data_IF_480746229596
#
_entry.id   IF_480746229596
#
_cell.length_a   1.000
_cell.length_b   1.000
_cell.length_c   1.000
_cell.angle_alpha   90.00
_cell.angle_beta   90.00
_cell.angle_gamma   90.00
#
_symmetry.space_group_name_H-M   'P 1'
#
loop_
_entity.id
_entity.type
_entity.pdbx_description
1 polymer ?
#
# COMPACT_ATOMS: atom_id res chain seq x y z
N UNK A 1 -7.20 -16.49 15.52
CA UNK A 1 -7.10 -16.01 14.32
C UNK A 1 -8.99 -15.92 13.19
N UNK A 2 -9.79 -16.75 13.66
CA UNK A 2 -10.99 -16.44 12.89
C UNK A 2 -11.29 -14.93 13.05
N UNK A 3 -11.14 -15.03 14.28
CA UNK A 3 -11.75 -13.38 14.82
C UNK A 3 -11.47 -12.39 13.75
N UNK A 4 -10.19 -12.32 14.26
CA UNK A 4 -9.16 -11.15 13.54
C UNK A 4 -9.51 -11.24 11.48
N UNK A 5 -9.45 -12.14 10.85
CA UNK A 5 -9.69 -12.66 9.20
C UNK A 5 -11.10 -11.75 9.68
N UNK A 6 -12.28 -12.26 10.54
CA UNK A 6 -13.57 -12.12 10.41
C UNK A 6 -14.14 -10.61 10.73
N UNK A 7 -13.09 -9.43 11.74
CA UNK A 7 -12.89 -8.09 11.54
C UNK A 7 -12.08 -7.66 10.63
N UNK A 8 -11.24 -8.36 9.99
CA UNK A 8 -10.92 -7.81 8.61
C UNK A 8 -11.82 -7.90 7.59
N UNK A 9 -12.61 -8.97 7.00
CA UNK A 9 -13.58 -8.94 6.28
C UNK A 9 -14.63 -7.98 6.45
N UNK A 10 -15.25 -7.40 7.67
CA UNK A 10 -15.78 -6.82 7.93
C UNK A 10 -15.95 -5.40 7.57
N UNK A 11 -14.45 -5.07 7.20
CA UNK A 11 -13.97 -3.26 7.14
C UNK A 11 -13.96 -2.97 5.00
N UNK A 12 -14.51 -4.31 4.72
CA UNK A 12 -14.39 -4.19 2.73
C UNK A 12 -15.91 -4.45 2.64
N UNK A 13 -15.87 -3.91 1.50
CA UNK A 13 -17.16 -4.56 0.50
C UNK A 13 -17.02 -5.74 -0.14
N UNK A 14 -17.35 -6.76 -0.05
CA UNK A 14 -17.36 -7.85 0.01
C UNK A 14 -18.27 -8.26 -1.84
N UNK A 15 -17.71 -8.28 -2.77
CA UNK A 15 -18.43 -8.56 -4.22
C UNK A 15 -17.59 -9.02 -5.22
N UNK A 16 -18.58 -8.83 -6.49
CA UNK A 16 -17.65 -10.02 -7.85
C UNK A 16 -16.67 -8.84 -8.34
N UNK A 17 -17.53 -7.20 -8.46
CA UNK A 17 -16.83 -5.78 -8.76
C UNK A 17 -16.13 -5.09 -7.49
N UNK A 18 -16.17 -5.89 -5.92
CA UNK A 18 -15.72 -5.13 -5.18
C UNK A 18 -14.38 -5.87 -4.41
N UNK A 19 -14.02 -6.07 -3.33
CA UNK A 19 -13.19 -6.82 -3.01
C UNK A 19 -13.23 -8.14 -2.58
N UNK A 20 -12.72 -9.20 -3.33
CA UNK A 20 -12.50 -10.73 -3.45
C UNK A 20 -11.68 -10.98 -2.37
N UNK A 21 -11.93 -11.80 -1.48
CA UNK A 21 -11.05 -12.31 -0.28
C UNK A 21 -10.97 -14.25 -0.55
N UNK A 22 -9.96 -14.76 -0.82
CA UNK A 22 -9.22 -16.46 -0.55
C UNK A 22 -8.88 -16.21 0.86
N UNK A 23 -8.66 -17.64 1.21
CA UNK A 23 -7.89 -17.74 2.48
C UNK A 23 -7.11 -19.36 1.79
N UNK A 24 -6.02 -19.48 1.46
CA UNK A 24 -5.17 -20.92 2.33
C UNK A 24 -4.73 -21.21 3.33
N UNK A 25 -4.93 -22.44 4.38
CA UNK A 25 -4.27 -22.64 5.24
C UNK A 25 -2.76 -22.97 5.10
N UNK A 26 -1.99 -23.24 6.24
CA UNK A 26 -0.79 -24.31 5.29
C UNK A 26 -0.21 -24.58 6.98
N UNK A 27 0.28 -25.68 6.85
CA UNK A 27 1.19 -26.27 8.08
C UNK A 27 2.24 -26.88 7.06
N UNK A 28 2.41 -28.48 7.11
CA UNK A 28 3.46 -29.33 6.05
C UNK A 28 3.36 -28.42 4.62
N UNK A 29 1.59 -28.64 4.08
CA UNK A 29 1.45 -28.30 2.85
C UNK A 29 0.50 -26.96 2.78
N UNK A 30 0.23 -26.21 2.20
CA UNK A 30 -0.82 -25.12 1.71
C UNK A 30 -1.89 -26.29 1.35
N UNK A 31 -3.08 -25.66 1.85
CA UNK A 31 -4.47 -26.35 1.57
C UNK A 31 -5.51 -24.94 0.94
N UNK A 32 -6.25 -25.13 -0.10
CA UNK A 32 -6.92 -23.99 -0.43
C UNK A 32 -8.53 -24.01 0.33
N UNK A 33 -8.78 -23.61 1.24
CA UNK A 33 -9.63 -23.52 2.11
C UNK A 33 -11.26 -22.70 1.02
N UNK A 34 -10.62 -21.93 0.29
CA UNK A 34 -11.50 -20.70 -0.70
C UNK A 34 -11.01 -19.90 -1.77
N UNK A 35 -11.08 -19.88 -3.16
CA UNK A 35 -10.38 -19.18 -3.79
C UNK A 35 -11.03 -17.69 -4.35
N UNK A 36 -10.79 -16.95 -4.40
CA UNK A 36 -10.66 -15.04 -4.08
C UNK A 36 -12.06 -15.36 -4.72
N UNK A 37 -12.41 -15.86 -6.09
CA UNK A 37 -14.18 -15.41 -6.71
C UNK A 37 -14.96 -16.79 -6.17
N UNK A 38 -14.64 -17.33 -4.81
CA UNK A 38 -16.03 -18.11 -4.48
C UNK A 38 -16.82 -17.82 -3.90
N UNK A 39 -17.08 -16.44 -3.10
CA UNK A 39 -17.71 -16.07 -2.68
C UNK A 39 -17.88 -14.53 -2.63
N UNK A 40 -19.09 -14.10 -2.97
CA UNK A 40 -19.24 -12.95 -3.47
C UNK A 40 -20.04 -12.00 -2.22
N UNK A 41 -20.79 -12.89 -1.36
CA UNK A 41 -21.44 -12.35 0.36
C UNK A 41 -20.30 -12.53 1.01
N UNK A 42 -20.92 -11.04 2.27
CA UNK A 42 -20.16 -10.81 3.22
C UNK A 42 -20.54 -11.97 4.68
N UNK A 43 -21.67 -12.33 4.76
CA UNK A 43 -22.07 -13.09 5.35
C UNK A 43 -21.28 -14.76 5.44
N UNK A 44 -21.68 -15.26 4.23
CA UNK A 44 -21.15 -16.50 3.78
C UNK A 44 -19.80 -16.59 3.55
N UNK A 45 -19.39 -15.28 2.92
CA UNK A 45 -17.86 -15.37 3.30
C UNK A 45 -17.10 -15.82 4.63
N UNK A 46 -17.83 -14.77 5.80
CA UNK A 46 -18.10 -15.18 7.61
C UNK A 46 -18.13 -16.56 8.01
N UNK A 47 -19.67 -16.83 7.41
CA UNK A 47 -19.66 -18.17 7.89
C UNK A 47 -18.46 -19.32 7.30
N UNK A 48 -18.19 -19.20 6.22
CA UNK A 48 -16.98 -20.11 5.72
C UNK A 48 -15.46 -19.83 6.39
N UNK A 49 -15.33 -18.84 6.53
CA UNK A 49 -13.95 -18.65 7.87
C UNK A 49 -14.40 -19.30 8.91
N UNK A 50 -15.15 -19.19 9.63
CA UNK A 50 -15.58 -19.96 10.69
C UNK A 50 -15.71 -21.08 10.99
N UNK A 51 -15.79 -21.84 9.62
CA UNK A 51 -15.78 -23.16 9.15
C UNK A 51 -14.23 -23.94 8.60
N UNK A 52 -12.88 -23.01 8.69
CA UNK A 52 -12.02 -23.17 8.79
C UNK A 52 -11.21 -24.24 10.13
N UNK A 53 -10.63 -25.83 9.65
CA UNK A 53 -10.53 -26.54 10.93
C UNK A 53 -8.54 -25.59 10.56
N UNK A 54 -7.59 -25.47 12.17
CA UNK A 54 -6.55 -25.79 11.94
C UNK A 54 -5.93 -27.54 12.00
N UNK A 55 -5.06 -27.06 11.75
CA UNK A 55 -4.22 -28.53 11.08
C UNK A 55 -3.12 -28.08 12.03
N UNK A 56 -2.50 -29.06 12.48
CA UNK A 56 -1.23 -29.25 12.96
C UNK A 56 -0.09 -29.67 12.19
N UNK A 57 1.45 -29.31 12.20
CA UNK A 57 2.10 -30.10 11.42
C UNK A 57 2.95 -28.83 11.72
N UNK A 58 4.34 -28.81 10.35
CA UNK A 58 5.67 -28.18 10.45
C UNK A 58 4.73 -26.93 9.65
N UNK A 59 6.10 -25.73 9.27
CA UNK A 59 5.87 -24.45 8.87
C UNK A 59 6.26 -24.34 7.96
N UNK A 60 5.73 -24.77 6.64
CA UNK A 60 6.22 -24.38 5.31
C UNK A 60 5.64 -22.96 4.65
N UNK A 61 6.17 -22.07 5.12
CA UNK A 61 5.59 -20.89 3.98
C UNK A 61 6.18 -20.51 2.81
N UNK A 62 7.09 -20.92 2.48
CA UNK A 62 7.61 -20.64 1.47
C UNK A 62 6.76 -21.58 0.27
N UNK A 63 6.32 -23.01 0.55
CA UNK A 63 5.78 -23.39 -0.31
C UNK A 63 3.92 -23.20 -0.81
N UNK A 64 3.70 -22.40 0.73
CA UNK A 64 2.18 -21.85 0.76
C UNK A 64 2.54 -20.52 0.02
N UNK A 65 3.28 -19.49 0.15
CA UNK A 65 3.64 -18.00 -0.72
C UNK A 65 3.42 -18.81 -2.04
N UNK A 66 4.35 -20.01 -2.88
CA UNK A 66 4.42 -20.70 -4.16
C UNK A 66 3.20 -20.94 -4.75
N UNK A 67 2.42 -21.26 -3.77
CA UNK A 67 1.18 -21.37 -4.50
C UNK A 67 -0.30 -20.57 -4.57
N UNK A 68 0.46 -19.34 -3.89
CA UNK A 68 -0.86 -18.13 -4.32
C UNK A 68 -0.99 -17.51 -5.79
N UNK A 69 0.46 -17.89 -6.41
CA UNK A 69 0.69 -17.17 -7.96
C UNK A 69 -0.72 -17.74 -8.71
N UNK A 70 -0.98 -19.16 -8.64
CA UNK A 70 -1.83 -19.59 -9.19
C UNK A 70 -3.11 -19.03 -9.13
N UNK A 71 -3.42 -19.00 -7.96
CA UNK A 71 -4.55 -18.08 -7.34
C UNK A 71 -4.63 -17.05 -8.21
N UNK A 72 -3.92 -16.06 -7.71
CA UNK A 72 -3.94 -15.11 -8.00
C UNK A 72 -4.00 -13.94 -9.29
N UNK A 73 -3.38 -15.41 -10.34
CA UNK A 73 -3.22 -15.68 -11.74
C UNK A 73 -4.83 -15.85 -11.98
N UNK A 74 -5.61 -16.84 -11.55
CA UNK A 74 -6.88 -17.42 -11.91
C UNK A 74 -7.46 -16.09 -11.34
N UNK A 75 -7.56 -15.54 -10.06
CA UNK A 75 -8.67 -14.48 -10.09
C UNK A 75 -8.27 -12.70 -10.90
N UNK A 76 -7.28 -13.09 -11.28
CA UNK A 76 -7.09 -12.23 -12.27
C UNK A 76 -7.31 -12.23 -13.76
N UNK A 77 -7.54 -13.21 -14.51
CA UNK A 77 -8.25 -13.64 -15.46
C UNK A 77 -9.94 -13.08 -15.65
N UNK A 78 -10.55 -13.25 -14.23
CA UNK A 78 -11.87 -13.08 -14.39
C UNK A 78 -12.13 -11.53 -14.09
N UNK A 79 -11.34 -10.89 -13.97
CA UNK A 79 -11.53 -9.31 -13.77
C UNK A 79 -11.07 -8.90 -15.25
N UNK A 80 -11.99 -7.64 -15.54
CA UNK A 80 -12.35 -7.33 -16.88
C UNK A 80 -10.88 -6.24 -17.25
N UNK A 81 -10.49 -5.63 -15.75
CA UNK A 81 -9.33 -4.63 -15.44
C UNK A 81 -8.35 -5.12 -14.47
N UNK A 82 -7.28 -4.49 -14.41
CA UNK A 82 -6.24 -5.04 -13.61
C UNK A 82 -6.38 -4.45 -12.15
N UNK A 83 -6.35 -4.69 -11.21
CA UNK A 83 -6.68 -4.72 -9.34
C UNK A 83 -5.27 -4.88 -9.07
N UNK A 84 -5.44 -4.18 -7.72
CA UNK A 84 -4.41 -4.51 -6.83
C UNK A 84 -4.74 -5.87 -6.17
N UNK A 85 -3.58 -6.55 -6.21
CA UNK A 85 -3.80 -7.51 -5.12
C UNK A 85 -2.57 -8.07 -4.41
N UNK A 86 -2.94 -8.06 -3.02
CA UNK A 86 -2.50 -8.05 -1.77
C UNK A 86 -2.87 -9.62 -1.31
N UNK A 87 -1.69 -10.07 -0.84
CA UNK A 87 -1.24 -10.91 0.00
C UNK A 87 -1.03 -10.67 1.18
N UNK A 88 -1.55 -11.20 2.56
CA UNK A 88 -1.22 -11.40 3.84
C UNK A 88 -1.03 -12.46 4.70
N UNK A 89 0.56 -12.84 4.83
CA UNK A 89 0.94 -13.85 5.33
C UNK A 89 0.58 -13.71 6.76
N UNK A 90 0.41 -14.87 7.47
CA UNK A 90 -0.18 -14.75 9.07
C UNK A 90 0.73 -16.18 9.38
N UNK A 91 1.69 -15.83 10.01
CA UNK A 91 2.74 -17.24 10.55
C UNK A 91 2.80 -17.15 12.04
N UNK A 92 3.07 -18.32 12.70
CA UNK A 92 3.51 -18.29 14.90
C UNK A 92 4.95 -18.65 14.61
N UNK A 93 5.57 -19.13 13.47
CA UNK A 93 6.74 -19.43 14.13
C UNK A 93 7.58 -19.49 12.76
N UNK A 94 9.00 -19.68 12.53
CA UNK A 94 9.96 -19.90 11.73
C UNK A 94 9.86 -20.65 10.47
N UNK A 95 9.86 -20.49 9.45
CA UNK A 95 9.66 -21.38 8.08
C UNK A 95 10.88 -22.32 8.13
N UNK A 96 10.75 -23.57 7.74
CA UNK A 96 11.48 -24.87 8.00
C UNK A 96 11.87 -24.85 5.98
N UNK A 97 10.79 -24.27 5.25
CA UNK A 97 11.95 -23.97 3.86
C UNK A 97 11.77 -22.74 3.05
N UNK A 98 12.24 -22.14 2.07
CA UNK A 98 12.84 -20.82 2.10
C UNK A 98 11.80 -19.96 1.54
N UNK A 99 11.62 -18.88 2.27
CA UNK A 99 10.55 -18.02 1.67
C UNK A 99 10.97 -17.19 0.83
N UNK A 100 12.43 -16.76 0.00
CA UNK A 100 13.06 -16.04 -0.65
C UNK A 100 12.31 -15.59 -1.93
N UNK A 101 12.65 -17.14 -2.19
CA UNK A 101 11.85 -17.54 -4.13
C UNK A 101 10.74 -17.42 -4.37
N UNK A 102 9.34 -17.94 -3.13
CA UNK A 102 8.45 -17.41 -3.36
C UNK A 102 7.88 -16.51 -3.31
N UNK A 103 8.72 -15.39 -2.28
CA UNK A 103 8.08 -13.94 -2.05
C UNK A 103 8.24 -13.12 -3.27
N UNK A 104 9.67 -13.15 -4.11
CA UNK A 104 10.06 -12.71 -5.09
C UNK A 104 9.57 -13.01 -6.31
N UNK A 105 8.84 -14.39 -6.39
CA UNK A 105 7.87 -14.64 -7.49
C UNK A 105 6.37 -14.19 -7.32
N UNK A 106 5.57 -13.82 -6.29
CA UNK A 106 4.51 -12.60 -6.12
C UNK A 106 5.14 -11.59 -6.66
N UNK A 107 6.43 -10.73 -6.04
CA UNK A 107 6.53 -9.55 -6.36
C UNK A 107 6.77 -8.98 -7.85
N UNK A 108 7.23 -10.08 -8.63
CA UNK A 108 7.54 -10.20 -10.11
C UNK A 108 6.00 -10.18 -11.02
N UNK A 109 4.93 -10.89 -9.94
CA UNK A 109 3.62 -10.62 -10.85
C UNK A 109 2.67 -9.54 -10.50
N UNK A 110 3.15 -8.80 -9.36
CA UNK A 110 2.92 -7.38 -9.09
C UNK A 110 2.09 -7.88 -7.80
N UNK A 111 1.98 -8.99 -6.99
CA UNK A 111 1.40 -9.17 -5.54
C UNK A 111 2.07 -8.25 -4.84
N UNK A 112 1.16 -7.40 -3.83
CA UNK A 112 1.48 -6.56 -2.66
C UNK A 112 1.81 -7.82 -1.52
N UNK A 113 2.53 -8.02 -0.88
CA UNK A 113 2.96 -9.27 0.43
C UNK A 113 2.95 -8.72 1.76
N UNK A 114 2.51 -8.57 2.70
CA UNK A 114 2.46 -8.11 3.78
C UNK A 114 2.45 -9.27 4.36
N UNK A 115 3.44 -9.75 5.94
CA UNK A 115 3.81 -10.74 7.04
C UNK A 115 3.39 -10.07 8.03
N UNK A 116 2.79 -11.06 9.13
CA UNK A 116 2.42 -10.47 10.16
C UNK A 116 2.97 -11.90 11.08
N UNK A 117 3.87 -11.69 12.13
CA UNK A 117 4.12 -12.64 12.91
C UNK A 117 3.71 -12.76 13.99
N UNK A 118 3.24 -13.86 14.44
CA UNK A 118 2.94 -14.26 15.86
C UNK A 118 3.40 -15.29 16.90
N UNK A 119 4.01 -14.37 18.09
CA UNK A 119 4.80 -14.90 19.18
C UNK A 119 5.90 -15.22 18.61
N UNK A 120 6.82 -17.03 18.37
CA UNK A 120 8.07 -16.84 17.69
C UNK A 120 8.56 -16.93 16.29
N UNK A 121 7.96 -15.87 15.62
CA UNK A 121 7.65 -15.70 14.34
C UNK A 121 9.14 -15.32 14.10
N UNK A 122 10.22 -15.51 13.14
CA UNK A 122 11.11 -15.66 12.65
C UNK A 122 11.14 -13.69 12.22
N UNK A 123 11.33 -12.94 12.45
CA UNK A 123 10.95 -11.66 11.80
C UNK A 123 12.22 -11.21 10.71
N UNK A 124 13.32 -11.76 10.50
CA UNK A 124 14.09 -11.85 9.35
C UNK A 124 13.20 -12.71 7.89
N UNK A 125 12.71 -13.67 8.16
CA UNK A 125 11.99 -14.43 7.41
C UNK A 125 10.55 -13.47 6.59
N UNK A 126 9.76 -12.76 7.67
CA UNK A 126 9.16 -12.28 7.68
C UNK A 126 9.30 -11.26 6.77
N UNK A 127 10.47 -10.27 7.09
CA UNK A 127 10.91 -9.11 6.15
C UNK A 127 11.39 -9.90 4.48
N UNK A 128 11.99 -10.75 4.37
CA UNK A 128 11.88 -11.40 3.35
C UNK A 128 10.40 -11.68 2.62
N UNK A 129 9.33 -11.96 2.82
CA UNK A 129 8.24 -12.23 2.24
C UNK A 129 7.51 -10.67 2.21
N UNK A 130 7.73 -9.35 3.07
CA UNK A 130 7.05 -8.05 2.93
C UNK A 130 7.68 -7.28 1.59
N UNK A 131 7.13 -6.07 1.63
CA UNK A 131 6.68 -5.60 0.46
C UNK A 131 7.67 -4.32 0.77
N UNK A 132 8.97 -4.64 -0.33
CA UNK A 132 9.93 -3.61 -0.49
C UNK A 132 9.55 -2.63 -1.43
N UNK A 133 9.30 -1.31 -1.20
CA UNK A 133 8.71 -0.17 -2.27
C UNK A 133 9.50 0.90 -2.17
N UNK A 134 9.36 1.82 -3.02
CA UNK A 134 9.88 3.54 -3.14
C UNK A 134 8.87 4.37 -3.20
N UNK A 135 8.52 5.55 -1.92
CA UNK A 135 7.59 5.73 -1.76
C UNK A 135 7.69 7.68 -1.84
N UNK A 136 7.20 8.31 -2.69
CA UNK A 136 7.11 9.81 -2.64
C UNK A 136 6.09 9.65 -2.23
N UNK A 137 5.92 10.83 -0.92
CA UNK A 137 4.57 11.60 -0.96
C UNK A 137 4.95 13.12 -1.91
N UNK A 138 3.74 13.53 -2.43
CA UNK A 138 3.64 14.82 -2.90
C UNK A 138 2.20 15.32 -2.13
N UNK A 139 2.58 16.55 -1.60
CA UNK A 139 1.82 17.25 -0.53
C UNK A 139 1.70 18.54 -0.43
N UNK A 140 0.13 18.78 -0.58
CA UNK A 140 -0.34 20.24 -0.89
C UNK A 140 0.32 21.55 0.34
N UNK A 141 0.98 22.31 0.08
CA UNK A 141 1.23 23.45 0.66
C UNK A 141 1.20 24.76 0.43
N UNK A 142 -0.17 24.70 -0.41
CA UNK A 142 -0.86 26.27 -0.77
C UNK A 142 -1.29 27.30 0.42
N UNK A 143 -1.78 28.16 0.32
CA UNK A 143 -2.40 28.85 0.87
C UNK A 143 -3.56 28.65 1.51
N UNK A 144 -4.19 27.79 0.10
CA UNK A 144 -5.40 27.73 0.44
C UNK A 144 -6.44 26.02 1.46
N UNK A 145 -5.05 25.92 1.69
CA UNK A 145 -5.58 24.90 2.62
C UNK A 145 -4.72 25.62 4.34
N UNK A 146 -6.38 24.96 5.16
CA UNK A 146 -6.19 25.49 6.52
C UNK A 146 -5.22 24.75 7.48
N UNK A 147 -4.59 25.30 7.96
CA UNK A 147 -3.22 24.92 9.06
C UNK A 147 -3.47 23.68 9.73
N UNK A 148 -4.76 23.88 10.02
CA UNK A 148 -5.54 22.32 10.61
C UNK A 148 -5.41 21.19 10.11
N UNK A 149 -5.71 21.65 8.68
CA UNK A 149 -5.94 20.36 7.46
C UNK A 149 -4.60 19.87 6.64
N UNK A 150 -3.24 20.48 6.98
CA UNK A 150 -2.16 20.34 6.51
C UNK A 150 -1.18 19.85 7.70
N UNK A 151 -1.53 20.04 9.47
CA UNK A 151 -1.29 18.93 10.30
C UNK A 151 -2.09 17.56 10.07
N UNK A 152 -3.05 17.41 9.93
CA UNK A 152 -3.71 16.26 9.45
C UNK A 152 -3.49 15.23 8.70
N UNK A 153 -2.61 16.54 6.90
CA UNK A 153 -1.82 15.75 6.14
C UNK A 153 -0.51 15.15 6.52
N UNK A 154 -0.10 16.23 7.50
CA UNK A 154 1.31 15.63 8.23
C UNK A 154 1.34 14.23 8.59
N UNK A 155 0.50 14.42 10.15
CA UNK A 155 -0.03 13.52 10.51
C UNK A 155 -0.51 12.03 9.64
N UNK A 156 -1.29 12.26 8.37
CA UNK A 156 -1.47 11.19 7.85
C UNK A 156 -0.01 10.57 7.49
N UNK A 157 1.28 11.05 7.10
CA UNK A 157 2.19 11.01 6.39
C UNK A 157 2.52 10.16 7.52
N UNK A 158 2.95 10.64 8.65
CA UNK A 158 3.16 9.96 9.82
C UNK A 158 2.79 8.60 10.04
N UNK A 159 1.18 8.52 9.76
CA UNK A 159 0.75 7.18 9.84
C UNK A 159 0.94 6.31 9.31
N UNK A 160 1.36 6.61 7.88
CA UNK A 160 1.90 5.45 7.40
C UNK A 160 3.65 5.44 7.22
N UNK A 161 4.31 6.02 7.87
CA UNK A 161 5.80 6.23 8.52
C UNK A 161 5.85 4.79 9.43
N UNK A 162 5.32 5.37 10.34
CA UNK A 162 4.71 4.11 11.56
C UNK A 162 4.14 2.86 10.57
N UNK A 163 3.24 2.70 10.30
CA UNK A 163 2.62 1.04 9.52
C UNK A 163 3.64 0.71 8.53
N UNK A 164 4.66 1.44 8.31
CA UNK A 164 5.59 0.84 6.98
C UNK A 164 6.80 -0.03 7.77
N UNK A 165 8.04 -0.74 7.23
CA UNK A 165 8.71 -1.64 7.62
C UNK A 165 10.21 -0.50 6.91
N UNK A 166 10.55 0.55 7.58
CA UNK A 166 11.00 1.70 6.78
C UNK A 166 13.31 0.86 6.74
N UNK A 167 13.74 1.30 5.87
CA UNK A 167 15.09 0.69 5.63
C UNK A 167 15.52 0.71 4.62
N UNK A 168 16.91 0.67 4.17
CA UNK A 168 17.50 0.65 2.95
C UNK A 168 16.90 -0.38 2.19
N UNK A 169 16.59 -1.43 2.51
CA UNK A 169 16.41 -3.03 1.39
C UNK A 169 14.79 -2.64 2.00
N UNK A 170 14.46 -1.94 2.48
CA UNK A 170 12.53 -2.34 2.54
C UNK A 170 12.07 -1.32 2.00
N UNK A 171 10.78 -0.51 2.74
CA UNK A 171 9.98 0.90 2.34
C UNK A 171 11.45 2.24 2.45
N UNK A 172 11.81 2.50 1.28
CA UNK A 172 12.12 3.93 1.34
C UNK A 172 11.07 5.18 1.15
N UNK A 173 11.16 6.43 1.95
CA UNK A 173 10.18 7.57 1.79
C UNK A 173 11.24 8.25 1.57
N UNK A 174 10.13 9.26 0.86
CA UNK A 174 10.72 10.99 0.33
C UNK A 174 9.13 11.49 0.45
N UNK A 175 9.71 12.72 0.25
CA UNK A 175 8.62 14.07 0.64
C UNK A 175 9.11 15.01 -0.45
N UNK A 176 7.86 15.38 -1.04
CA UNK A 176 7.80 16.41 -1.92
C UNK A 176 6.44 17.06 -1.40
N UNK A 177 7.01 18.89 -1.02
CA UNK A 177 5.49 19.58 -0.74
C UNK A 177 5.77 20.78 -1.83
N UNK A 178 4.42 20.96 -2.52
CA UNK A 178 4.52 22.01 -2.97
C UNK A 178 3.09 23.18 -3.45
N UNK A 179 4.04 24.52 -3.31
CA UNK A 179 2.67 25.45 -3.43
C UNK A 179 2.86 25.91 -4.93
N UNK A 180 3.44 27.10 -5.45
CA UNK A 180 3.95 27.69 -6.70
C UNK A 180 4.91 26.25 -7.54
N UNK A 181 5.57 25.91 -7.29
CA UNK A 181 7.03 24.96 -7.20
C UNK A 181 6.91 24.09 -6.58
N UNK A 182 7.30 22.67 -6.58
CA UNK A 182 8.09 21.59 -5.89
C UNK A 182 9.03 21.83 -4.93
N UNK A 183 9.44 21.72 -3.53
CA UNK A 183 10.62 21.37 -2.91
C UNK A 183 10.68 20.26 -2.53
N UNK A 184 11.44 19.71 -2.42
CA UNK A 184 12.10 18.64 -2.22
C UNK A 184 12.29 18.74 -0.70
N UNK A 185 11.56 17.91 0.36
CA UNK A 185 11.72 18.34 2.01
C UNK A 185 13.38 17.43 2.22
N UNK A 186 13.05 15.93 1.60
CA UNK A 186 13.94 14.56 1.83
C UNK A 186 13.79 13.68 0.67
N UNK A 187 14.72 12.98 -0.35
CA UNK A 187 14.63 12.07 -0.79
C UNK A 187 14.65 10.47 -0.24
N UNK A 188 14.59 9.36 -1.16
CA UNK A 188 14.31 8.51 -0.78
C UNK A 188 15.17 7.26 0.14
N UNK A 189 16.63 8.10 -0.73
CA UNK A 189 17.91 7.67 0.06
C UNK A 189 18.55 8.66 1.30
N UNK A 190 17.93 9.58 1.84
CA UNK A 190 17.98 10.98 3.17
C UNK A 190 18.13 9.75 4.32
N UNK A 191 16.85 9.11 4.63
CA UNK A 191 16.60 9.10 5.76
C UNK A 191 15.78 7.09 5.64
N UNK A 192 16.52 5.98 6.69
CA UNK A 192 16.33 4.91 6.59
C UNK A 192 15.65 4.32 7.76
N UNK A 193 15.15 5.13 9.05
CA UNK A 193 14.40 5.31 10.17
C UNK A 193 13.59 6.24 10.03
N UNK A 194 12.36 5.60 11.28
CA UNK A 194 10.86 5.80 10.98
C UNK A 194 11.11 7.60 12.49
N UNK A 195 12.35 7.44 12.85
CA UNK A 195 11.96 8.48 13.60
C UNK A 195 13.02 10.10 12.95
N UNK A 196 13.41 9.98 12.13
CA UNK A 196 14.22 10.95 11.46
C UNK A 196 13.44 10.96 10.46
N UNK A 197 12.46 10.61 9.77
CA UNK A 197 11.39 10.45 8.49
C UNK A 197 10.46 11.50 9.12
N UNK A 198 9.58 10.67 10.72
CA UNK A 198 8.98 11.34 11.68
C UNK A 198 8.62 12.79 11.52
N UNK A 199 10.03 13.15 12.32
CA UNK A 199 10.79 14.73 12.82
C UNK A 199 10.63 15.01 11.61
N UNK A 200 11.54 15.45 10.30
CA UNK A 200 11.46 15.78 9.17
C UNK A 200 10.31 15.92 8.81
N UNK A 201 9.19 14.97 8.84
CA UNK A 201 7.69 15.84 8.34
C UNK A 201 7.63 16.46 9.09
N UNK A 202 7.06 16.52 10.42
CA UNK A 202 6.99 17.43 11.76
C UNK A 202 7.44 18.96 11.81
N UNK A 203 8.36 18.90 11.38
CA UNK A 203 9.40 20.40 11.00
C UNK A 203 9.14 21.17 10.09
N UNK A 204 8.84 20.40 8.74
CA UNK A 204 7.65 20.86 7.21
C UNK A 204 6.82 21.99 8.08
N UNK A 205 7.08 23.28 7.26
CA UNK A 205 5.92 24.48 7.63
C UNK A 205 5.22 24.51 5.95
N UNK A 206 4.11 25.02 5.91
CA UNK A 206 3.51 25.21 5.21
C UNK A 206 4.03 26.39 4.59
N UNK A 207 4.10 26.32 3.35
CA UNK A 207 4.29 27.79 1.85
C UNK A 207 3.57 28.55 1.78
N UNK A 208 2.30 28.90 1.96
CA UNK A 208 1.34 29.38 2.05
C UNK A 208 1.11 30.47 1.11
N UNK A 209 1.90 30.45 -0.23
CA UNK A 209 1.85 30.87 -1.72
C UNK A 209 0.82 30.18 -2.53
N UNK A 210 0.41 30.64 -4.30
CA UNK A 210 -0.65 30.04 -4.75
C UNK A 210 -0.35 28.52 -5.11
N UNK A 211 -1.45 27.89 -5.95
CA UNK A 211 -1.51 26.66 -6.26
C UNK A 211 -0.96 26.44 -7.65
N UNK A 212 -0.31 25.46 -7.59
CA UNK A 212 1.16 24.48 -8.19
C UNK A 212 0.39 25.09 -9.76
N UNK A 213 2.04 26.03 -9.93
CA UNK A 213 2.14 26.04 -11.91
C UNK A 213 3.75 24.95 -11.91
N UNK A 214 4.00 24.28 -11.19
CA UNK A 214 5.53 23.17 -11.10
C UNK A 214 5.05 22.06 -11.65
N UNK A 215 5.23 21.64 -12.54
CA UNK A 215 4.83 20.35 -12.64
C UNK A 215 5.94 19.04 -11.87
N UNK A 216 5.40 18.43 -10.67
CA UNK A 216 6.33 17.48 -10.42
C UNK A 216 6.28 16.51 -11.60
N UNK A 217 7.78 15.72 -11.55
CA UNK A 217 8.64 15.15 -12.68
C UNK A 217 9.03 13.87 -11.82
N UNK A 218 9.22 12.79 -12.86
CA UNK A 218 9.29 11.23 -12.74
C UNK A 218 11.44 11.47 -11.97
N UNK A 219 11.78 12.35 -12.03
CA UNK A 219 13.57 12.53 -11.93
C UNK A 219 13.31 12.45 -10.30
N UNK A 220 12.44 12.35 -9.84
CA UNK A 220 12.22 12.34 -8.41
C UNK A 220 12.23 10.71 -7.62
N UNK A 221 12.17 10.02 -8.64
CA UNK A 221 12.01 8.94 -8.78
C UNK A 221 13.67 8.16 -9.18
N UNK A 222 14.16 8.86 -9.48
CA UNK A 222 15.35 8.14 -10.58
C UNK A 222 16.35 7.44 -9.27
N UNK A 223 17.85 6.92 -9.60
CA UNK A 223 18.55 6.45 -9.02
C UNK A 223 19.44 7.60 -7.86
N UNK A 224 19.39 9.21 -8.52
CA UNK A 224 20.10 9.98 -7.98
C UNK A 224 19.23 10.72 -6.79
N UNK A 225 18.01 10.12 -6.29
CA UNK A 225 17.01 10.59 -5.67
C UNK A 225 17.24 8.92 -4.80
N UNK A 226 17.31 7.92 -4.96
CA UNK A 226 17.33 7.01 -4.13
C UNK A 226 16.24 5.62 -5.02
N UNK A 227 16.12 5.78 -5.86
CA UNK A 227 14.54 5.28 -6.87
C UNK A 227 15.43 3.88 -7.16
N UNK A 228 14.97 2.66 -6.61
CA UNK A 228 15.49 1.24 -7.06
C UNK A 228 14.31 0.76 -8.00
N UNK A 229 14.09 1.43 -9.10
CA UNK A 229 12.94 0.72 -10.00
C UNK A 229 13.57 0.36 -10.75
N UNK A 230 15.21 0.48 -11.21
CA UNK A 230 15.57 -0.20 -11.71
C UNK A 230 16.25 -1.80 -11.44
N UNK A 231 15.90 -2.05 -10.34
CA UNK A 231 15.73 -2.88 -9.29
C UNK A 231 14.43 -4.32 -9.25
N UNK A 232 13.37 -3.37 -9.76
CA UNK A 232 12.42 -4.24 -9.88
C UNK A 232 11.45 -3.65 -8.80
N UNK A 233 11.89 -2.40 -8.15
CA UNK A 233 10.89 -2.30 -6.68
C UNK A 233 10.51 -1.32 -6.89
N UNK A 234 8.70 -1.37 -6.96
CA UNK A 234 7.61 -0.71 -7.33
C UNK A 234 8.06 0.87 -6.06
N UNK A 235 7.53 1.77 -7.18
CA UNK A 235 7.39 3.24 -7.50
C UNK A 235 6.30 3.45 -7.30
N UNK A 236 5.67 4.23 -6.36
CA UNK A 236 4.73 4.80 -5.49
C UNK A 236 4.58 5.85 -5.60
N UNK A 237 3.69 7.22 -5.86
CA UNK A 237 3.80 8.22 -5.77
C UNK A 237 2.04 8.51 -5.14
N UNK A 238 2.38 9.15 -3.79
CA UNK A 238 1.02 9.59 -3.31
C UNK A 238 0.72 10.98 -2.52
N UNK A 239 0.08 11.24 -3.26
CA UNK A 239 -0.25 12.90 -3.63
C UNK A 239 -1.51 13.46 -2.15
N UNK A 240 -1.42 14.25 -1.45
CA UNK A 240 -2.02 14.11 -0.60
C UNK A 240 -2.79 15.82 -0.67
N UNK A 241 -3.86 15.88 -0.29
CA UNK A 241 -4.33 17.29 -0.43
C UNK A 241 -5.54 17.98 0.57
N UNK A 242 -6.31 18.81 0.86
CA UNK A 242 -7.53 18.97 1.53
C UNK A 242 -8.37 18.53 0.92
N UNK A 243 -8.71 17.82 0.17
CA UNK A 243 -9.77 16.81 -0.34
C UNK A 243 -10.73 17.83 -1.31
N UNK A 244 -10.60 19.18 -1.43
CA UNK A 244 -11.32 20.06 -2.16
C UNK A 244 -11.22 19.59 -4.22
N UNK A 245 -12.43 19.38 -4.21
CA UNK A 245 -12.26 18.60 -5.84
C UNK A 245 -11.54 19.37 -6.96
N UNK A 246 -11.53 20.65 -7.08
CA UNK A 246 -10.95 21.47 -7.82
C UNK A 246 -9.16 21.47 -7.90
N UNK A 247 -8.71 21.47 -6.98
CA UNK A 247 -7.10 21.19 -6.91
C UNK A 247 -6.45 19.58 -7.06
N UNK A 248 -7.40 18.48 -6.90
CA UNK A 248 -7.04 17.42 -7.49
C UNK A 248 -7.68 17.16 -8.98
N UNK A 249 -8.22 17.70 -9.43
CA UNK A 249 -8.40 17.57 -10.71
C UNK A 249 -7.52 18.64 -11.56
N UNK A 250 -6.52 19.69 -10.83
CA UNK A 250 -5.53 20.62 -11.44
C UNK A 250 -4.27 19.78 -11.01
N UNK A 251 -3.55 18.32 -10.48
CA UNK A 251 -2.84 18.43 -10.34
C UNK A 251 -2.22 18.00 -11.96
N UNK A 252 -1.11 18.34 -12.00
CA UNK A 252 -0.33 18.19 -13.21
C UNK A 252 0.89 16.83 -13.12
N UNK A 253 0.52 16.35 -12.01
CA UNK A 253 1.44 15.62 -11.51
C UNK A 253 1.36 13.92 -12.19
N UNK A 254 -0.23 13.85 -13.10
CA UNK A 254 -0.24 13.13 -13.61
C UNK A 254 0.07 12.97 -15.19
N UNK A 255 1.35 13.68 -15.12
CA UNK A 255 1.85 13.33 -16.33
C UNK A 255 2.54 12.48 -17.02
N UNK A 256 2.14 12.66 -18.47
CA UNK A 256 2.22 10.91 -19.15
C UNK A 256 3.28 10.76 -18.76
N UNK A 257 4.87 11.34 -18.52
CA UNK A 257 6.07 10.68 -18.16
C UNK A 257 5.67 10.04 -16.75
N UNK A 258 5.25 10.31 -15.85
CA UNK A 258 4.96 9.45 -14.41
C UNK A 258 4.26 8.09 -14.65
N UNK A 259 2.92 8.31 -15.70
CA UNK A 259 2.60 7.00 -15.86
C UNK A 259 3.32 6.17 -16.48
N UNK A 260 3.77 6.82 -18.06
CA UNK A 260 4.90 6.06 -18.55
C UNK A 260 5.74 5.18 -17.95
N UNK A 261 6.37 6.05 -16.69
CA UNK A 261 7.45 5.63 -15.89
C UNK A 261 7.45 4.03 -15.38
N UNK A 262 5.71 3.99 -15.06
CA UNK A 262 5.49 2.49 -14.54
C UNK A 262 5.27 3.44 -12.77
N UNK A 263 5.32 4.54 -12.49
CA UNK A 263 4.95 5.00 -10.97
C UNK A 263 3.36 4.69 -10.46
N UNK A 264 2.95 4.24 -9.83
CA UNK A 264 1.71 4.08 -9.39
C UNK A 264 1.22 5.12 -8.88
N UNK A 265 0.32 6.23 -9.25
CA UNK A 265 -0.07 7.25 -7.97
C UNK A 265 -1.69 6.60 -8.07
N UNK A 266 -1.47 7.41 -6.27
CA UNK A 266 -2.20 7.06 -5.59
C UNK A 266 -2.76 8.27 -4.98
N UNK A 267 -3.75 9.84 -5.10
CA UNK A 267 -4.13 10.37 -4.54
C UNK A 267 -5.06 10.45 -3.42
N UNK A 268 -4.68 11.35 -2.32
CA UNK A 268 -6.05 11.45 -1.19
C UNK A 268 -6.44 12.61 -0.19
N UNK A 269 -7.66 12.68 -0.63
CA UNK A 269 -8.06 13.62 0.16
C UNK A 269 -8.26 13.88 1.90
N UNK A 270 -7.36 14.77 2.34
CA UNK A 270 -7.56 15.06 4.05
C UNK A 270 -8.46 15.69 3.96
N UNK A 271 -9.85 15.65 4.51
CA UNK A 271 -10.78 16.68 5.00
C UNK A 271 -11.52 16.31 6.12
N UNK A 272 -11.72 17.80 6.66
CA UNK A 272 -12.04 17.99 8.52
C UNK A 272 -13.44 17.81 8.16
N UNK A 273 -13.98 16.79 8.84
CA UNK A 273 -14.84 16.37 9.54
C UNK A 273 -14.93 14.93 10.02
N UNK A 274 -15.17 14.25 11.47
CA UNK A 274 -15.29 13.05 11.73
C UNK A 274 -16.57 12.23 10.93
N UNK A 275 -17.49 12.83 9.97
CA UNK A 275 -18.29 11.93 9.47
C UNK A 275 -18.33 12.24 7.87
N UNK A 276 -17.25 13.09 7.52
CA UNK A 276 -17.05 13.19 6.09
C UNK A 276 -16.41 12.11 5.24
N UNK A 277 -16.93 11.40 4.32
CA UNK A 277 -16.73 10.70 3.89
C UNK A 277 -15.57 10.60 2.34
N UNK A 278 -14.11 9.92 2.46
CA UNK A 278 -13.88 10.42 1.53
C UNK A 278 -14.24 10.41 -0.07
N UNK A 279 -14.90 11.00 -0.65
CA UNK A 279 -15.88 11.14 -1.79
C UNK A 279 -15.21 10.00 -2.91
N UNK A 280 -15.53 9.25 -3.14
CA UNK A 280 -15.25 8.60 -4.69
C UNK A 280 -15.41 9.21 -5.65
N UNK A 281 -16.17 10.23 -6.02
CA UNK A 281 -16.19 10.76 -7.43
C UNK A 281 -15.50 11.31 -8.14
N UNK A 282 -14.70 11.90 -7.56
CA UNK A 282 -13.48 12.61 -8.39
C UNK A 282 -11.74 12.13 -9.05
N UNK A 283 -12.07 10.54 -8.74
CA UNK A 283 -10.68 9.73 -8.82
C UNK A 283 -10.90 8.82 -9.86
N UNK A 284 -12.03 8.93 -10.50
CA UNK A 284 -12.17 7.59 -11.69
C UNK A 284 -11.49 7.80 -13.10
N UNK A 285 -11.12 8.93 -12.82
CA UNK A 285 -10.09 9.81 -14.48
C UNK A 285 -8.84 9.22 -14.46
N UNK A 286 -8.03 9.04 -13.46
CA UNK A 286 -6.50 8.96 -13.57
C UNK A 286 -6.26 7.27 -13.17
N UNK A 287 -7.11 6.60 -13.35
CA UNK A 287 -7.03 4.88 -12.71
C UNK A 287 -5.92 4.06 -12.97
N UNK A 288 -5.26 3.78 -11.70
CA UNK A 288 -5.66 2.23 -11.63
C UNK A 288 -5.20 2.05 -10.17
N UNK A 289 -6.14 1.63 -9.04
CA UNK A 289 -6.08 1.27 -7.73
C UNK A 289 -5.57 1.84 -6.83
N UNK A 290 -6.83 2.45 -5.87
CA UNK A 290 -6.60 3.17 -4.25
C UNK A 290 -7.55 2.29 -3.37
N UNK A 291 -6.51 1.88 -2.15
CA UNK A 291 -7.95 1.43 -1.23
C UNK A 291 -7.80 2.30 -0.17
N UNK A 292 -9.34 2.75 0.11
CA UNK A 292 -9.44 3.83 1.49
C UNK A 292 -8.95 3.13 2.77
N UNK A 293 -7.61 3.89 2.90
CA UNK A 293 -7.09 3.43 4.98
C UNK A 293 -7.86 5.12 5.35
N UNK A 294 -8.86 4.63 6.06
CA UNK A 294 -9.56 5.16 7.26
C UNK A 294 -8.49 5.16 8.36
N UNK A 295 -8.51 6.25 8.58
CA UNK A 295 -8.36 6.19 10.41
C UNK A 295 -9.40 6.20 11.02
#
# INVERSE_FOLDING_TARGET
MKDFVSEFIKMFKIGPDQVRIGLVKYADNPTTEFELTRYTDKQELQTAVQQVHQVGGGTETGKALFSMSALFQKAAETRGEKVPQILITITDGKSTDSVIGPAQGLKTQGITSYAIGIKDADEKQLSEIEVIADIMFLIDSSGSIDPEDYNKMKAFMVSIVNKSDIGQDKVNLGVVQYSDRPELIFDQKTFYDKASITTAINQMTQLGSGTLTGAFSKIYFGKEHGGRRDEGVPQILMVITDGRATDAVALPVASRGVLDAGINVYAIGVAGSPNSSITKENFSRFSKSISILKA
#
